data_IF_839917527026
#
_entry.id   IF_839917527026
#
_cell.length_a   1.000
_cell.length_b   1.000
_cell.length_c   1.000
_cell.angle_alpha   90.00
_cell.angle_beta   90.00
_cell.angle_gamma   90.00
#
_symmetry.space_group_name_H-M   'P 1'
#
loop_
_entity.id
_entity.type
_entity.pdbx_description
1 polymer ?
#
# COMPACT_ATOMS: atom_id res chain seq x y z
N UNK A 1 44.29 -2.32 -11.72
CA UNK A 1 42.63 -1.55 -12.67
C UNK A 1 41.65 -2.51 -12.81
N UNK A 2 41.58 -3.73 -13.00
CA UNK A 2 40.17 -4.62 -13.77
C UNK A 2 39.36 -4.82 -12.38
N UNK A 3 40.14 -4.64 -11.43
CA UNK A 3 38.61 -5.16 -9.91
C UNK A 3 37.78 -3.97 -10.30
N UNK A 4 38.50 -2.75 -10.11
CA UNK A 4 37.34 -1.23 -9.30
C UNK A 4 36.55 -1.14 -11.35
N UNK A 5 36.71 -1.64 -12.33
CA UNK A 5 35.63 -1.66 -13.43
C UNK A 5 34.95 -2.56 -13.10
N UNK A 6 34.98 -3.79 -12.17
CA UNK A 6 33.85 -4.33 -12.25
C UNK A 6 33.28 -4.63 -11.29
N UNK A 7 33.45 -4.01 -10.13
CA UNK A 7 32.52 -3.27 -9.04
C UNK A 7 31.65 -1.88 -9.51
N UNK A 8 32.60 -1.08 -10.12
CA UNK A 8 31.17 0.26 -10.54
C UNK A 8 30.17 -0.07 -12.00
N UNK A 9 30.52 -1.57 -12.71
CA UNK A 9 29.81 -1.81 -13.35
C UNK A 9 28.74 -2.75 -12.76
N UNK A 10 28.68 -3.44 -11.33
CA UNK A 10 27.98 -3.82 -10.82
C UNK A 10 26.96 -3.14 -9.60
N UNK A 11 27.29 -1.66 -9.51
CA UNK A 11 26.65 -0.97 -8.81
C UNK A 11 25.60 -0.40 -9.83
N UNK A 12 26.15 -0.53 -10.80
CA UNK A 12 25.20 0.43 -12.19
C UNK A 12 23.97 -0.58 -12.56
N UNK A 13 24.55 -2.20 -12.30
CA UNK A 13 23.53 -2.82 -13.18
C UNK A 13 22.48 -2.81 -11.35
N UNK A 14 22.90 -2.67 -10.37
CA UNK A 14 21.89 -2.87 -9.09
C UNK A 14 21.00 -1.56 -8.88
N UNK A 15 21.85 -0.21 -9.66
CA UNK A 15 21.23 1.28 -9.16
C UNK A 15 19.90 1.15 -10.39
N UNK A 16 20.07 0.16 -11.62
CA UNK A 16 19.43 0.30 -12.94
C UNK A 16 18.14 -0.55 -12.48
N UNK A 17 18.34 -1.79 -11.75
CA UNK A 17 17.37 -2.52 -10.77
C UNK A 17 16.50 -2.13 -10.81
N UNK A 18 16.56 -0.88 -10.06
CA UNK A 18 15.34 -0.62 -9.12
C UNK A 18 14.28 0.94 -10.04
N UNK A 19 14.83 1.00 -10.87
CA UNK A 19 14.51 1.91 -12.41
C UNK A 19 13.08 1.51 -13.15
N UNK A 20 13.72 -0.10 -13.50
CA UNK A 20 13.15 -0.79 -13.88
C UNK A 20 11.49 -1.40 -13.90
N UNK A 21 11.10 -1.14 -13.01
CA UNK A 21 9.71 -1.31 -12.45
C UNK A 21 8.74 -0.22 -12.62
N UNK A 22 9.11 1.06 -13.23
CA UNK A 22 8.52 2.11 -13.30
C UNK A 22 8.61 2.13 -15.06
N UNK A 23 9.01 1.75 -15.52
CA UNK A 23 9.32 2.11 -17.21
C UNK A 23 8.04 2.26 -17.36
N UNK A 24 7.98 3.36 -18.42
CA UNK A 24 6.06 3.44 -19.31
C UNK A 24 5.32 4.16 -18.24
N UNK A 25 5.60 4.53 -16.93
CA UNK A 25 4.75 5.62 -15.88
C UNK A 25 5.26 6.83 -15.84
N UNK A 26 4.25 7.85 -15.98
CA UNK A 26 5.17 9.27 -15.67
C UNK A 26 4.96 9.53 -14.27
N UNK A 27 6.49 9.87 -13.88
CA UNK A 27 6.88 10.41 -12.57
C UNK A 27 5.67 11.51 -12.28
N UNK A 28 5.30 11.81 -11.43
CA UNK A 28 4.36 12.65 -10.12
C UNK A 28 5.15 13.64 -10.38
N UNK A 29 4.47 14.63 -10.77
CA UNK A 29 4.81 16.12 -10.70
C UNK A 29 3.33 16.71 -9.11
N UNK A 30 3.89 18.02 -8.48
CA UNK A 30 3.65 18.41 -7.43
C UNK A 30 1.84 18.51 -7.76
N UNK A 31 1.64 19.26 -8.77
CA UNK A 31 0.36 19.17 -9.65
C UNK A 31 -0.57 18.07 -9.95
N UNK A 32 0.27 17.01 -10.29
CA UNK A 32 -0.74 15.72 -10.41
C UNK A 32 -1.56 15.55 -9.17
N UNK A 33 -0.95 15.88 -8.13
CA UNK A 33 -1.70 15.09 -6.37
C UNK A 33 -2.33 16.28 -6.24
N UNK A 34 -3.95 15.69 -5.97
CA UNK A 34 -5.20 16.09 -5.54
C UNK A 34 -5.23 15.43 -3.65
N UNK A 35 -5.87 16.70 -3.53
CA UNK A 35 -6.31 16.43 -2.04
C UNK A 35 -7.83 15.70 -2.10
N UNK A 36 -7.52 14.25 -1.30
CA UNK A 36 -8.94 13.85 -0.80
C UNK A 36 -9.50 14.08 0.43
N UNK A 37 -10.80 14.35 0.51
CA UNK A 37 -11.85 14.81 1.47
C UNK A 37 -11.99 14.23 2.48
N UNK A 38 -11.63 14.65 3.48
CA UNK A 38 -11.66 13.60 4.82
C UNK A 38 -10.58 12.78 4.78
N UNK A 39 -9.63 12.93 3.97
CA UNK A 39 -8.32 12.02 3.95
C UNK A 39 -6.93 12.94 4.70
N UNK A 40 -6.13 12.90 5.33
CA UNK A 40 -4.82 13.77 5.50
C UNK A 40 -3.44 13.57 4.40
N UNK A 41 -4.23 13.24 3.52
CA UNK A 41 -3.01 12.95 1.94
C UNK A 41 -3.62 13.84 0.76
N UNK A 42 -2.87 13.60 -0.30
CA UNK A 42 -2.99 13.91 -1.18
C UNK A 42 -2.61 12.43 -2.10
N UNK A 43 -3.29 12.31 -3.44
CA UNK A 43 -2.92 11.28 -4.15
C UNK A 43 -2.25 11.60 -5.57
N UNK A 44 -1.51 11.03 -6.07
CA UNK A 44 -0.90 11.50 -7.87
C UNK A 44 -1.58 10.59 -8.62
N UNK A 45 -2.65 11.07 -9.10
CA UNK A 45 -3.56 10.34 -10.46
C UNK A 45 -2.85 10.32 -11.95
N UNK A 46 -2.15 10.80 -12.05
CA UNK A 46 -1.48 11.39 -13.45
C UNK A 46 -1.46 10.16 -14.47
N UNK A 47 -1.30 8.80 -13.91
CA UNK A 47 -1.40 7.26 -14.93
C UNK A 47 -2.72 6.66 -14.50
N UNK A 48 -3.73 7.60 -14.45
CA UNK A 48 -5.10 7.30 -14.21
C UNK A 48 -5.54 7.55 -15.53
N UNK A 49 -6.14 6.71 -17.02
CA UNK A 49 -6.97 7.55 -17.89
C UNK A 49 -8.30 7.87 -17.99
N UNK A 50 -8.86 7.73 -17.03
CA UNK A 50 -10.42 8.74 -17.05
C UNK A 50 -10.72 8.92 -15.53
N UNK A 51 -11.32 9.89 -16.00
CA UNK A 51 -12.40 10.53 -14.76
C UNK A 51 -13.16 9.57 -13.78
N UNK A 52 -13.69 9.05 -14.51
CA UNK A 52 -13.95 7.72 -13.73
C UNK A 52 -12.83 7.03 -12.94
N UNK A 53 -12.20 6.71 -13.31
CA UNK A 53 -10.83 5.79 -12.45
C UNK A 53 -10.32 6.82 -11.14
N UNK A 54 -10.42 8.12 -11.76
CA UNK A 54 -9.68 9.61 -10.88
C UNK A 54 -10.83 9.28 -9.10
N UNK A 55 -12.03 9.46 -10.02
CA UNK A 55 -13.71 9.56 -8.91
C UNK A 55 -13.46 8.49 -8.24
N UNK A 56 -13.35 6.94 -8.97
CA UNK A 56 -13.18 5.57 -8.37
C UNK A 56 -12.29 5.66 -7.04
N UNK A 57 -11.02 6.00 -7.40
CA UNK A 57 -9.96 6.51 -5.90
C UNK A 57 -10.03 7.48 -5.02
N UNK A 58 -10.90 8.52 -5.48
CA UNK A 58 -11.48 9.55 -4.36
C UNK A 58 -12.56 9.12 -3.51
N UNK A 59 -13.48 8.39 -3.84
CA UNK A 59 -14.55 7.86 -3.50
C UNK A 59 -13.79 6.34 -2.50
N UNK A 60 -13.31 5.71 -2.93
CA UNK A 60 -12.52 4.74 -1.76
C UNK A 60 -11.62 5.07 -0.84
N UNK A 61 -11.25 6.09 -1.44
CA UNK A 61 -9.89 6.68 -0.12
C UNK A 61 -10.76 7.12 0.80
N UNK A 62 -11.50 8.15 0.45
CA UNK A 62 -12.43 8.96 1.25
C UNK A 62 -13.01 7.62 2.43
N UNK A 63 -13.04 6.61 1.63
CA UNK A 63 -13.87 5.81 2.65
C UNK A 63 -13.41 4.87 3.67
N UNK A 64 -12.14 4.75 3.05
CA UNK A 64 -10.80 4.17 3.70
C UNK A 64 -10.39 4.72 5.13
N UNK A 65 -10.37 6.22 4.56
CA UNK A 65 -9.59 7.06 5.87
C UNK A 65 -11.31 7.57 7.07
N UNK A 66 -12.29 7.58 6.50
CA UNK A 66 -13.29 7.25 7.48
C UNK A 66 -13.53 6.30 8.65
N UNK A 67 -13.08 4.66 7.86
CA UNK A 67 -12.81 3.96 8.69
C UNK A 67 -11.70 3.89 9.42
N UNK A 68 -10.28 4.25 8.86
CA UNK A 68 -9.63 4.46 9.79
C UNK A 68 -9.64 5.21 11.19
N UNK A 69 -10.05 6.66 10.97
CA UNK A 69 -10.96 7.47 11.60
C UNK A 69 -11.62 7.12 12.95
N UNK A 70 -12.26 5.53 12.79
CA UNK A 70 -13.43 5.08 13.26
C UNK A 70 -13.11 4.09 14.75
N UNK A 71 -13.59 4.36 16.16
CA UNK A 71 -13.23 4.39 17.05
C UNK A 71 -12.95 2.20 17.13
N UNK A 72 -14.08 1.84 16.12
CA UNK A 72 -14.15 0.16 16.24
C UNK A 72 -12.80 0.05 15.03
N UNK A 73 -12.21 0.90 13.93
CA UNK A 73 -10.83 0.59 13.80
C UNK A 73 -10.01 0.50 14.82
N UNK A 74 -9.28 1.36 15.75
CA UNK A 74 -8.74 1.22 17.07
C UNK A 74 -8.95 -0.39 17.18
N UNK A 75 -9.74 -0.26 18.15
CA UNK A 75 -10.41 -1.31 18.66
C UNK A 75 -10.33 -2.61 18.10
N UNK A 76 -10.24 -2.70 16.74
CA UNK A 76 -10.28 -4.08 15.98
C UNK A 76 -8.73 -4.58 15.80
N UNK A 77 -7.87 -3.36 15.84
CA UNK A 77 -6.80 -3.67 15.57
C UNK A 77 -5.93 -3.84 16.68
N UNK A 78 -6.23 -3.05 18.01
CA UNK A 78 -5.58 -3.23 18.97
C UNK A 78 -5.66 -4.53 19.76
N UNK A 79 -7.06 -5.12 19.61
CA UNK A 79 -7.46 -6.46 19.82
C UNK A 79 -6.69 -7.95 19.72
N UNK A 80 -5.81 -7.61 18.62
CA UNK A 80 -4.64 -8.89 18.39
C UNK A 80 -2.76 -8.95 17.86
N UNK A 81 -2.21 -9.54 17.86
CA UNK A 81 -1.22 -9.50 17.61
C UNK A 81 -1.11 -9.78 15.97
N UNK A 82 -0.57 -9.00 15.23
CA UNK A 82 0.09 -9.08 14.15
C UNK A 82 1.69 -9.53 13.30
N UNK A 83 1.93 -10.27 12.29
CA UNK A 83 2.50 -10.34 11.93
C UNK A 83 3.38 -9.26 10.89
N UNK A 84 4.56 -8.96 11.45
CA UNK A 84 5.00 -7.32 10.25
C UNK A 84 5.81 -7.50 9.16
N UNK A 85 6.41 -9.07 9.11
CA UNK A 85 6.86 -9.50 7.93
C UNK A 85 6.93 -11.20 8.20
N UNK A 86 6.84 -11.94 6.87
CA UNK A 86 7.27 -13.15 6.86
C UNK A 86 8.57 -13.89 7.61
N UNK A 87 9.32 -12.96 7.91
CA UNK A 87 10.55 -13.04 8.21
C UNK A 87 10.19 -14.05 9.71
N UNK A 88 11.16 -14.94 9.74
CA UNK A 88 11.61 -15.95 11.27
C UNK A 88 13.20 -15.54 11.86
N UNK A 89 13.06 -14.89 12.94
CA UNK A 89 14.59 -14.92 12.99
C UNK A 89 15.05 -15.29 14.70
N UNK A 90 15.30 -16.55 14.62
CA UNK A 90 16.20 -17.13 15.49
C UNK A 90 15.19 -18.05 16.22
N UNK A 91 13.95 -18.55 15.34
CA UNK A 91 12.88 -19.49 15.25
C UNK A 91 11.74 -18.61 15.74
N UNK A 92 11.72 -17.24 15.83
CA UNK A 92 10.57 -16.26 16.53
C UNK A 92 9.79 -15.82 15.06
N UNK A 93 8.88 -15.65 15.02
CA UNK A 93 8.09 -14.70 14.08
C UNK A 93 8.35 -13.05 14.54
N UNK A 94 7.98 -12.83 13.08
CA UNK A 94 8.46 -10.92 13.05
C UNK A 94 6.89 -10.66 13.74
N UNK A 95 6.61 -10.02 14.94
CA UNK A 95 5.30 -9.94 15.49
C UNK A 95 5.34 -8.34 16.14
N UNK A 96 4.58 -7.65 15.53
CA UNK A 96 4.05 -6.38 16.91
C UNK A 96 2.61 -6.77 17.55
N UNK A 97 2.22 -6.03 18.98
CA UNK A 97 1.28 -6.26 19.45
C UNK A 97 0.36 -5.16 18.79
N UNK A 98 -0.94 -5.41 18.91
CA UNK A 98 -1.78 -4.18 18.13
C UNK A 98 -1.79 -2.81 18.18
N UNK A 99 -1.62 -2.83 19.87
CA UNK A 99 -1.25 -1.36 19.99
C UNK A 99 0.06 -0.29 19.47
N UNK A 100 0.68 -1.16 19.34
CA UNK A 100 2.26 -1.18 18.47
C UNK A 100 1.46 -0.87 17.38
N UNK A 101 0.92 -1.36 16.59
CA UNK A 101 0.67 -0.91 15.02
C UNK A 101 -0.04 -0.20 14.84
N UNK A 102 -1.36 0.05 15.43
CA UNK A 102 -2.33 1.43 15.37
C UNK A 102 -1.55 2.44 16.00
N UNK A 103 -0.40 2.64 16.75
CA UNK A 103 0.21 3.66 16.96
C UNK A 103 1.28 4.09 15.64
N UNK A 104 1.46 3.18 14.88
CA UNK A 104 2.43 3.08 13.41
C UNK A 104 1.37 3.49 12.69
N UNK A 105 -0.03 3.30 12.40
CA UNK A 105 -0.71 3.77 11.41
C UNK A 105 -1.32 5.18 11.59
N UNK A 106 -1.07 5.70 12.98
CA UNK A 106 -1.70 6.59 13.46
C UNK A 106 -1.18 8.05 13.89
N UNK A 107 0.53 7.74 13.51
CA UNK A 107 1.40 8.59 13.35
C UNK A 107 1.85 9.26 12.09
N UNK A 108 0.89 9.04 11.09
CA UNK A 108 0.61 10.12 10.06
C UNK A 108 0.77 9.20 8.88
N UNK A 109 -0.13 9.65 7.60
CA UNK A 109 0.22 9.75 6.33
C UNK A 109 0.66 10.02 5.37
N UNK A 110 1.44 9.55 4.80
CA UNK A 110 2.12 10.41 3.36
C UNK A 110 1.46 10.41 2.19
N UNK A 111 1.68 11.41 1.05
CA UNK A 111 1.17 11.07 -0.08
C UNK A 111 1.94 9.91 -1.13
N UNK A 112 0.89 9.57 -1.74
CA UNK A 112 1.44 8.94 -2.83
C UNK A 112 1.18 8.35 -4.07
N UNK A 113 1.30 8.20 -5.18
CA UNK A 113 0.90 8.28 -6.43
C UNK A 113 0.44 6.72 -6.99
N UNK A 114 -0.44 7.24 -7.71
CA UNK A 114 -1.35 5.64 -8.27
C UNK A 114 -0.75 5.40 -9.72
N UNK A 115 -0.30 4.10 -9.54
CA UNK A 115 0.46 3.76 -11.04
C UNK A 115 -0.37 2.08 -11.42
N UNK A 116 -1.40 2.09 -12.57
CA UNK A 116 -2.37 1.34 -12.80
C UNK A 116 -1.65 0.22 -13.75
N UNK A 117 -1.33 -1.21 -12.70
CA UNK A 117 -0.42 -2.20 -13.47
C UNK A 117 -0.58 -2.47 -15.01
N UNK A 118 0.41 -2.87 -15.45
CA UNK A 118 0.61 -2.85 -17.36
C UNK A 118 2.05 -3.30 -17.53
N UNK A 119 2.45 -4.33 -18.14
CA UNK A 119 2.47 -5.63 -18.31
C UNK A 119 3.52 -6.44 -17.57
N UNK A 120 4.47 -5.74 -16.73
CA UNK A 120 5.60 -5.36 -15.77
C UNK A 120 5.80 -5.39 -14.36
N UNK A 121 6.07 -6.03 -13.22
CA UNK A 121 6.78 -5.73 -11.88
C UNK A 121 6.09 -4.43 -11.68
N UNK A 122 5.15 -3.97 -11.03
CA UNK A 122 4.61 -2.82 -10.40
C UNK A 122 4.80 -3.34 -9.02
N UNK A 123 5.67 -3.53 -8.08
CA UNK A 123 5.65 -3.81 -6.76
C UNK A 123 5.26 -2.51 -5.90
N UNK A 124 4.37 -2.74 -5.42
CA UNK A 124 4.09 -1.15 -3.81
C UNK A 124 5.66 -1.06 -4.26
N UNK A 125 5.54 0.22 -3.84
CA UNK A 125 7.07 0.47 -3.67
C UNK A 125 6.96 1.25 -2.53
N UNK A 126 6.67 0.48 -1.27
CA UNK A 126 6.90 0.93 0.31
C UNK A 126 8.01 1.96 0.14
N UNK A 127 7.94 3.05 0.96
CA UNK A 127 9.50 3.86 1.83
C UNK A 127 10.61 2.78 1.55
N UNK A 128 11.45 3.60 0.88
CA UNK A 128 13.00 3.08 1.12
C UNK A 128 13.61 3.39 2.66
N UNK A 129 13.14 4.02 3.13
CA UNK A 129 13.61 4.47 4.17
C UNK A 129 12.65 4.77 5.80
N UNK A 130 12.89 5.11 6.54
CA UNK A 130 11.82 6.05 7.36
C UNK A 130 12.42 7.46 7.12
N UNK A 131 12.87 8.30 6.05
CA UNK A 131 13.20 8.97 5.67
C UNK A 131 13.41 9.40 4.68
N UNK A 132 13.28 8.58 3.40
CA UNK A 132 12.17 8.72 1.86
C UNK A 132 11.02 8.25 1.48
N UNK A 133 9.85 9.50 1.28
CA UNK A 133 8.38 9.56 1.07
C UNK A 133 8.73 9.67 -0.41
N UNK A 134 10.09 10.30 -0.61
CA UNK A 134 9.72 11.21 -2.24
C UNK A 134 9.17 10.81 -3.50
N UNK A 135 8.49 9.54 -3.44
CA UNK A 135 8.34 8.58 -4.55
C UNK A 135 7.97 7.67 -3.91
N UNK A 136 6.76 7.40 -3.09
CA UNK A 136 6.11 6.57 -2.99
C UNK A 136 4.83 6.39 -3.62
N UNK A 137 4.82 5.36 -4.36
CA UNK A 137 4.16 4.43 -5.89
C UNK A 137 3.35 3.11 -5.30
N UNK A 138 2.04 3.10 -5.59
CA UNK A 138 1.09 1.97 -5.24
C UNK A 138 0.54 1.34 -6.36
N UNK A 139 0.36 0.45 -6.27
CA UNK A 139 0.64 -0.15 -7.99
C UNK A 139 -1.15 -1.50 -7.55
N UNK A 140 -1.94 -0.42 -8.22
CA UNK A 140 -3.30 -0.90 -7.94
C UNK A 140 -3.35 -1.86 -9.94
N UNK A 141 -4.68 -2.93 -9.48
CA UNK A 141 -5.15 -3.21 -10.73
C UNK A 141 -5.57 -2.54 -11.75
N UNK A 142 -6.05 -1.92 -13.32
CA UNK A 142 -6.89 -1.32 -13.15
C UNK A 142 -8.59 -1.91 -13.08
N UNK A 143 -8.12 -3.31 -12.97
CA UNK A 143 -9.76 -4.07 -12.91
C UNK A 143 -10.47 -3.75 -11.92
N UNK A 144 -9.80 -3.39 -10.64
CA UNK A 144 -10.13 -3.32 -9.41
C UNK A 144 -10.68 -2.17 -9.83
N UNK A 145 -10.20 -0.46 -9.65
CA UNK A 145 -10.54 0.88 -9.84
C UNK A 145 -11.54 0.55 -10.84
N UNK A 146 -11.98 -0.47 -12.09
CA UNK A 146 -13.23 0.04 -12.89
C UNK A 146 -13.90 -0.51 -12.13
N UNK A 147 -14.02 -1.65 -11.28
CA UNK A 147 -15.37 -2.16 -10.80
C UNK A 147 -15.94 -1.58 -9.48
N UNK A 148 -15.18 -0.48 -9.37
CA UNK A 148 -15.83 0.48 -8.00
C UNK A 148 -17.38 1.09 -8.38
N UNK A 149 -17.87 1.10 -9.49
CA UNK A 149 -19.05 1.46 -10.12
C UNK A 149 -20.06 0.21 -9.91
N UNK A 150 -19.62 -0.87 -10.00
CA UNK A 150 -20.23 -2.15 -9.84
C UNK A 150 -21.51 -2.45 -8.94
N UNK A 151 -23.10 -2.39 -8.91
CA UNK A 151 -23.93 -2.48 -8.55
C UNK A 151 -23.69 -3.69 -6.90
N UNK A 152 -22.71 -4.74 -7.15
CA UNK A 152 -22.06 -5.85 -6.24
C UNK A 152 -21.57 -5.37 -4.86
N UNK A 153 -21.79 -4.85 -3.62
CA UNK A 153 -20.51 -4.27 -2.61
C UNK A 153 -19.33 -5.47 -2.30
N UNK A 154 -19.57 -6.07 -2.75
CA UNK A 154 -18.47 -7.55 -2.68
C UNK A 154 -17.12 -7.22 -3.29
N UNK A 155 -18.06 -7.01 -4.98
CA UNK A 155 -16.50 -6.66 -5.75
C UNK A 155 -16.51 -4.87 -5.55
N UNK A 156 -17.05 -3.83 -5.00
CA UNK A 156 -16.69 -2.43 -4.29
C UNK A 156 -15.32 -2.80 -3.08
N UNK A 157 -15.55 -3.82 -2.71
CA UNK A 157 -14.96 -3.91 -1.22
C UNK A 157 -13.34 -4.09 -1.95
N UNK A 158 -13.07 -4.87 -3.12
CA UNK A 158 -11.77 -4.68 -3.65
C UNK A 158 -10.61 -3.76 -4.06
N UNK A 159 -11.58 -2.62 -4.06
CA UNK A 159 -10.92 -1.21 -4.42
C UNK A 159 -10.25 -0.99 -2.89
N UNK A 160 -11.40 -0.85 -1.95
CA UNK A 160 -11.05 -0.41 -0.27
C UNK A 160 -9.96 -1.22 -0.18
N UNK A 161 -10.25 -2.25 -0.02
CA UNK A 161 -9.12 -3.44 0.49
C UNK A 161 -7.62 -3.18 0.30
N UNK A 162 -7.51 -2.86 -1.13
CA UNK A 162 -6.11 -2.78 -2.18
C UNK A 162 -5.76 -1.25 -1.65
N UNK A 163 -6.50 -0.31 -1.39
CA UNK A 163 -5.84 0.86 -1.22
C UNK A 163 -5.57 1.27 0.75
N UNK A 164 -6.62 0.36 1.39
CA UNK A 164 -5.89 0.03 2.92
C UNK A 164 -4.71 -0.52 2.95
N UNK A 165 -4.45 -1.75 2.47
CA UNK A 165 -3.32 -2.56 2.11
C UNK A 165 -2.13 -1.34 1.47
N UNK A 166 -2.24 -0.68 0.69
CA UNK A 166 -1.14 -0.15 -0.01
C UNK A 166 -1.04 1.27 0.97
N UNK A 167 -1.55 1.89 1.97
CA UNK A 167 -1.53 2.58 2.27
C UNK A 167 -0.97 2.09 3.84
N UNK A 168 -0.96 1.24 4.09
CA UNK A 168 -0.45 0.69 5.23
C UNK A 168 1.36 -0.06 5.11
N UNK A 169 1.44 -0.24 3.66
CA UNK A 169 2.72 -0.26 3.63
C UNK A 169 3.08 1.21 3.11
N UNK A 170 2.85 2.36 3.11
CA UNK A 170 3.27 3.80 2.93
C UNK A 170 3.49 4.05 4.43
N UNK A 171 3.04 3.59 5.32
CA UNK A 171 3.24 4.04 7.08
C UNK A 171 4.77 3.77 7.61
N UNK A 172 4.45 2.33 6.79
CA UNK A 172 5.86 2.12 7.76
C UNK A 172 7.01 0.75 6.42
N UNK A 173 8.03 1.21 6.54
CA UNK A 173 8.73 -0.03 5.93
C UNK A 173 9.29 -1.36 6.51
N UNK A 174 8.64 -1.19 7.69
CA UNK A 174 8.52 -2.55 8.46
C UNK A 174 7.70 -3.56 8.09
N UNK A 175 6.64 -3.03 7.36
CA UNK A 175 5.97 -4.28 6.85
C UNK A 175 5.74 -4.72 6.16
N UNK A 176 6.19 -5.97 5.65
CA UNK A 176 6.64 -6.44 4.29
C UNK A 176 6.00 -8.00 4.24
N UNK A 177 5.10 -8.15 2.96
CA UNK A 177 4.52 -8.46 2.21
C UNK A 177 5.13 -9.59 2.09
N UNK A 178 6.52 -9.67 1.20
CA UNK A 178 7.31 -10.39 0.81
C UNK A 178 7.32 -11.79 1.32
N UNK A 179 6.97 -12.80 0.65
CA UNK A 179 6.60 -14.51 1.06
C UNK A 179 5.42 -14.83 1.91
N UNK A 180 4.88 -13.77 1.44
CA UNK A 180 3.18 -14.29 1.45
C UNK A 180 2.50 -15.24 1.08
N UNK A 181 0.90 -16.32 1.59
CA UNK A 181 0.47 -17.09 1.32
C UNK A 181 0.99 -18.09 1.66
N UNK A 182 1.43 -18.60 2.75
CA UNK A 182 2.03 -19.71 3.06
C UNK A 182 1.65 -20.27 4.82
N UNK A 183 1.59 -21.67 5.37
CA UNK A 183 1.12 -21.84 6.20
C UNK A 183 1.63 -21.29 6.98
N UNK A 184 2.92 -20.69 7.18
CA UNK A 184 3.98 -20.05 8.64
C UNK A 184 3.04 -18.44 8.62
N UNK A 185 3.05 -18.18 7.25
CA UNK A 185 2.84 -16.43 6.56
C UNK A 185 1.23 -16.56 6.24
N UNK A 186 0.64 -16.60 7.07
CA UNK A 186 -1.10 -16.45 6.27
C UNK A 186 -1.45 -14.76 6.04
N UNK A 187 -2.14 -14.85 4.70
CA UNK A 187 -1.87 -13.10 4.85
C UNK A 187 -3.03 -12.47 5.58
N UNK A 188 -4.26 -13.47 6.37
CA UNK A 188 -4.74 -12.58 7.02
C UNK A 188 -4.30 -11.95 8.58
N UNK A 189 -2.77 -12.60 9.06
CA UNK A 189 -1.85 -12.45 9.53
C UNK A 189 -1.19 -11.32 9.75
N UNK A 190 -0.49 -11.11 8.29
CA UNK A 190 -0.21 -10.12 8.32
C UNK A 190 -0.29 -8.70 7.78
N UNK A 191 0.13 -7.36 8.93
CA UNK A 191 -0.29 -6.14 8.93
C UNK A 191 -0.98 -6.02 7.46
N UNK A 192 -0.27 -5.71 6.10
CA UNK A 192 -0.71 -5.27 4.98
C UNK A 192 -2.26 -5.63 5.02
N UNK A 193 -2.17 -6.80 4.78
CA UNK A 193 -3.36 -7.77 4.05
C UNK A 193 -4.50 -7.70 5.33
N UNK A 194 -4.48 -8.06 6.34
CA UNK A 194 -5.23 -8.06 7.57
C UNK A 194 -5.64 -7.21 7.82
N UNK A 195 -5.04 -5.65 7.74
CA UNK A 195 -5.85 -4.14 7.49
C UNK A 195 -6.39 -4.12 6.40
N UNK A 196 -6.20 -4.37 5.47
CA UNK A 196 -6.74 -4.54 3.92
C UNK A 196 -7.96 -4.86 4.15
N UNK A 197 -8.12 -6.16 4.85
CA UNK A 197 -9.44 -7.54 4.90
C UNK A 197 -10.36 -6.76 6.52
N UNK A 198 -9.85 -6.02 7.41
CA UNK A 198 -10.58 -5.62 8.59
C UNK A 198 -11.70 -4.17 7.40
N UNK A 199 -10.63 -3.30 7.42
CA UNK A 199 -11.44 -2.17 6.47
C UNK A 199 -12.02 -2.55 5.67
N UNK A 200 -11.99 -3.48 4.67
CA UNK A 200 -13.39 -3.74 3.59
C UNK A 200 -14.19 -4.37 4.16
N UNK A 201 -14.26 -5.55 5.07
CA UNK A 201 -15.10 -6.11 6.30
C UNK A 201 -16.17 -4.71 6.81
N UNK A 202 -15.35 -3.77 7.83
CA UNK A 202 -16.16 -2.61 7.86
C UNK A 202 -16.78 -1.78 7.30
N UNK A 203 -16.20 -1.42 5.89
CA UNK A 203 -16.92 -1.08 5.12
C UNK A 203 -18.53 -1.69 4.60
N UNK A 204 -17.91 -2.73 3.84
CA UNK A 204 -19.18 -3.86 3.73
C UNK A 204 -20.23 -3.83 4.86
N UNK A 205 -20.16 -3.87 6.00
CA UNK A 205 -21.29 -3.84 7.05
C UNK A 205 -21.68 -2.41 7.40
N UNK A 206 -21.10 -1.50 7.17
CA UNK A 206 -22.03 -0.04 6.80
C UNK A 206 -22.78 0.52 5.69
N UNK A 207 -22.38 -0.44 4.60
CA UNK A 207 -23.17 -0.08 3.61
C UNK A 207 -24.63 -0.42 3.49
#
# INVERSE_FOLDING_TARGET
MKKNILLFLIIILFESCKSIAWIGYDKPEESDYIEIEAAPIKIGMQNLKTEEQKQAIKEATKEVFLIFKSPEFKQAVESKEWLISCKVKNGNKDVLNGKEVFKILDNGYVNFSINPRKPWNAIAQAQKSETDHTKNRVAIKPKRINKWFSNDKKIKSELINTIAHEITHTVSFKFLDAGHGTLECPDAKLVSYGIGNLVAKMWREKQ
#
